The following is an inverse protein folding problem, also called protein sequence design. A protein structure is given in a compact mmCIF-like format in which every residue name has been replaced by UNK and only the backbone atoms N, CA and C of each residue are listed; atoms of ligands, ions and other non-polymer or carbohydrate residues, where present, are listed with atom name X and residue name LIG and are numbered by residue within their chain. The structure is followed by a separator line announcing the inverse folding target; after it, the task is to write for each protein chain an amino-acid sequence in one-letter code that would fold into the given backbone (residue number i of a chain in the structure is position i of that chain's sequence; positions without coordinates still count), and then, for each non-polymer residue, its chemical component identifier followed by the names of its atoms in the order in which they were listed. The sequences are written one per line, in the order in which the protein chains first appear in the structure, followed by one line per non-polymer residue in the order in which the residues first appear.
data_IF_205085290676
#
_entry.id   IF_205085290676
#
_cell.length_a   1.000
_cell.length_b   1.000
_cell.length_c   1.000
_cell.angle_alpha   90.00
_cell.angle_beta   90.00
_cell.angle_gamma   90.00
#
_symmetry.space_group_name_H-M   'P 1'
#
loop_
_entity.id
_entity.type
_entity.pdbx_description
1 polymer ?
#
# COMPACT_ATOMS: atom_id res chain seq x y z
N UNK A 1 1.11 -2.55 -8.38
CA UNK A 1 0.37 -2.57 -6.74
C UNK A 1 -0.42 -1.51 -6.37
N UNK A 2 -1.78 -0.85 -6.87
CA UNK A 2 -2.79 0.16 -5.94
C UNK A 2 -3.61 -1.05 -5.21
N UNK A 3 -3.02 -0.35 -3.56
CA UNK A 3 -3.43 -0.75 -2.51
C UNK A 3 -4.25 0.74 -1.47
N UNK A 4 -4.54 -0.02 -0.73
CA UNK A 4 -5.55 0.67 0.48
C UNK A 4 -5.20 0.31 1.73
N UNK A 5 -4.80 1.12 2.43
CA UNK A 5 -4.29 0.40 3.94
C UNK A 5 -5.33 -0.27 4.86
N UNK A 6 -6.82 0.50 4.59
CA UNK A 6 -7.39 0.22 5.16
C UNK A 6 -8.32 -1.28 4.87
N UNK A 7 -7.68 -1.76 3.52
CA UNK A 7 -8.67 -2.89 2.67
C UNK A 7 -7.41 -4.10 3.62
N UNK A 8 -8.41 -5.13 3.71
CA UNK A 8 -8.43 -6.36 4.49
C UNK A 8 -7.56 -7.00 3.33
N UNK A 9 -7.78 -7.07 1.79
CA UNK A 9 -7.64 -8.19 0.50
C UNK A 9 -6.32 -7.51 0.53
N UNK A 10 -5.89 -6.25 0.58
CA UNK A 10 -4.40 -5.79 0.80
C UNK A 10 -3.70 -6.44 1.35
N UNK A 11 -4.25 -6.39 2.87
CA UNK A 11 -3.28 -6.74 3.87
C UNK A 11 -3.12 -8.20 3.99
N UNK A 12 -4.28 -8.89 3.65
CA UNK A 12 -3.43 -10.84 2.64
C UNK A 12 -2.70 -10.49 1.78
N UNK A 13 -2.62 -9.82 0.46
CA UNK A 13 -1.93 -9.60 -0.38
C UNK A 13 -0.22 -9.71 0.21
N UNK A 14 -0.25 -8.63 0.69
CA UNK A 14 1.19 -8.68 1.69
C UNK A 14 1.70 -9.56 3.08
N UNK A 15 0.53 -10.80 3.39
CA UNK A 15 1.00 -11.23 4.20
C UNK A 15 1.25 -12.88 3.38
N UNK A 16 0.12 -13.55 2.49
CA UNK A 16 0.25 -14.64 1.79
C UNK A 16 1.30 -14.72 0.21
N UNK A 17 1.24 -13.37 -0.16
CA UNK A 17 1.74 -13.62 -1.35
C UNK A 17 3.02 -12.86 -1.83
N UNK A 18 3.09 -11.62 -1.45
CA UNK A 18 4.18 -10.87 -1.38
C UNK A 18 5.42 -11.58 -1.02
N UNK A 19 5.29 -12.18 0.40
CA UNK A 19 6.66 -12.74 0.87
C UNK A 19 7.36 -13.82 -0.43
N UNK A 20 6.41 -14.71 -0.93
CA UNK A 20 7.42 -15.61 -1.60
C UNK A 20 7.45 -15.09 -2.95
N UNK A 21 6.73 -13.97 -3.18
CA UNK A 21 6.83 -13.06 -4.85
C UNK A 21 8.46 -11.91 -4.37
N UNK A 22 8.51 -11.31 -3.35
CA UNK A 22 9.98 -10.85 -2.85
C UNK A 22 10.91 -12.30 -2.62
N UNK A 23 10.92 -13.25 -2.43
CA UNK A 23 12.23 -14.05 -2.37
C UNK A 23 12.14 -14.36 -3.99
N UNK A 24 11.21 -14.84 -4.45
CA UNK A 24 11.45 -15.29 -5.86
C UNK A 24 11.53 -14.24 -7.10
N UNK A 25 11.68 -13.54 -7.06
CA UNK A 25 11.45 -12.56 -7.89
C UNK A 25 12.14 -11.02 -7.80
N UNK A 26 12.11 -10.60 -6.76
CA UNK A 26 12.68 -9.24 -6.07
C UNK A 26 13.81 -9.23 -5.81
N UNK A 27 14.01 -9.83 -4.79
CA UNK A 27 15.46 -10.19 -4.11
C UNK A 27 16.60 -10.64 -5.40
N UNK A 28 15.72 -11.49 -5.96
CA UNK A 28 16.55 -11.97 -7.27
C UNK A 28 17.02 -10.75 -8.34
N UNK A 29 16.28 -9.81 -8.61
CA UNK A 29 16.38 -9.16 -9.79
C UNK A 29 15.47 -8.94 -10.52
N UNK A 30 14.69 -9.85 -10.98
CA UNK A 30 13.85 -10.71 -12.27
C UNK A 30 12.97 -9.76 -11.86
N UNK A 31 12.47 -8.83 -11.17
CA UNK A 31 11.10 -8.03 -11.16
C UNK A 31 11.54 -6.92 -10.15
N UNK A 32 10.73 -5.78 -10.20
CA UNK A 32 10.18 -5.30 -9.21
C UNK A 32 8.78 -4.39 -8.82
N UNK A 33 8.57 -4.32 -7.74
CA UNK A 33 6.81 -3.75 -7.28
C UNK A 33 7.02 -2.37 -7.00
N UNK A 34 6.06 -1.64 -7.24
CA UNK A 34 5.73 -0.37 -7.14
C UNK A 34 4.44 -0.42 -6.47
N UNK A 35 4.11 0.00 -4.92
CA UNK A 35 3.31 0.50 -4.64
C UNK A 35 2.72 1.56 -4.53
N UNK A 36 1.65 1.12 -5.22
CA UNK A 36 0.94 2.84 -5.10
C UNK A 36 -0.18 2.90 -4.38
N UNK A 37 -0.31 3.83 -4.26
CA UNK A 37 -1.94 4.53 -3.38
C UNK A 37 -3.44 4.39 -4.28
N UNK A 38 -4.23 3.64 -3.26
CA UNK A 38 -5.98 3.61 -4.37
C UNK A 38 -6.68 4.00 -2.60
N UNK A 39 -6.57 5.06 -1.98
CA UNK A 39 -7.22 5.26 -0.39
C UNK A 39 -8.54 5.04 -0.84
N UNK A 40 -9.29 4.07 0.18
CA UNK A 40 -10.92 3.92 -0.54
C UNK A 40 -11.92 4.63 0.73
N UNK A 41 -11.31 5.11 2.08
CA UNK A 41 -11.71 5.98 2.64
C UNK A 41 -10.96 7.24 3.40
N UNK A 42 -10.99 8.02 4.43
CA UNK A 42 -10.09 8.68 5.10
C UNK A 42 -9.18 7.97 5.38
N UNK A 43 -9.73 6.85 6.85
CA UNK A 43 -8.49 6.91 7.34
C UNK A 43 -7.33 6.01 6.25
N UNK A 44 -7.86 5.63 5.20
CA UNK A 44 -6.27 4.74 4.05
C UNK A 44 -5.58 5.96 3.54
N UNK A 45 -6.55 6.97 3.42
CA UNK A 45 -5.95 8.43 2.79
C UNK A 45 -4.74 8.94 3.67
N UNK A 46 -5.41 9.26 4.80
CA UNK A 46 -4.37 9.83 5.58
C UNK A 46 -3.10 8.64 6.61
N UNK A 47 -3.46 7.49 6.49
CA UNK A 47 -2.17 6.17 6.45
C UNK A 47 -1.58 6.26 5.21
N UNK A 48 -1.80 6.26 3.97
CA UNK A 48 -0.83 6.88 3.15
C UNK A 48 -0.14 8.42 2.79
N UNK A 49 -0.21 9.05 3.45
CA UNK A 49 0.22 10.23 3.80
C UNK A 49 1.15 9.91 4.25
N UNK A 50 1.20 9.49 5.48
CA UNK A 50 2.04 9.07 7.11
C UNK A 50 2.92 8.33 5.99
N UNK A 51 2.96 7.14 5.44
CA UNK A 51 3.71 6.39 5.18
C UNK A 51 4.71 6.85 4.14
N UNK A 52 3.78 7.89 2.59
CA UNK A 52 5.05 8.23 2.37
C UNK A 52 5.93 9.18 2.86
N UNK A 53 6.18 9.64 4.09
CA UNK A 53 6.83 11.05 4.81
C UNK A 53 8.18 10.57 4.85
N UNK A 54 8.66 9.18 5.24
CA UNK A 54 10.01 8.87 5.07
C UNK A 54 10.15 7.95 4.21
N UNK A 55 9.15 7.82 3.33
CA UNK A 55 9.77 6.42 1.90
C UNK A 55 11.46 6.71 1.39
N UNK A 56 11.78 6.03 2.03
CA UNK A 56 13.10 5.75 0.93
C UNK A 56 13.43 4.87 0.34
N UNK A 57 12.38 3.98 -0.39
CA UNK A 57 12.38 2.74 -0.89
C UNK A 57 12.13 1.62 -0.46
N UNK A 58 12.50 1.97 0.72
CA UNK A 58 11.86 0.37 1.50
C UNK A 58 10.68 0.32 2.14
N UNK A 59 9.77 1.25 2.03
CA UNK A 59 8.31 0.78 2.02
C UNK A 59 7.99 0.42 3.43
N UNK A 60 9.14 1.12 4.55
CA UNK A 60 8.99 0.05 6.09
C UNK A 60 7.60 0.51 6.69
N UNK A 61 7.48 1.62 6.92
CA UNK A 61 5.69 2.22 7.56
C UNK A 61 4.71 1.03 6.70
N UNK A 62 4.62 1.08 5.29
CA UNK A 62 3.57 0.26 4.60
C UNK A 62 3.22 -0.30 5.10
N UNK A 63 4.54 -1.56 5.24
CA UNK A 63 4.39 -2.77 5.57
C UNK A 63 4.05 -2.74 6.63
N UNK A 64 4.30 -2.26 7.78
CA UNK A 64 4.00 -2.39 9.21
C UNK A 64 2.77 -2.39 9.24
N UNK A 65 1.78 -0.72 8.44
CA UNK A 65 0.88 -0.64 8.25
C UNK A 65 -0.42 -1.74 7.89
N UNK A 66 0.48 -2.22 6.81
CA UNK A 66 -0.57 -3.14 6.61
C UNK A 66 -0.42 -5.05 7.45
N UNK A 67 0.89 -5.03 8.08
CA UNK A 67 0.87 -6.75 8.84
C UNK A 67 0.05 -6.00 10.24
N UNK A 68 -0.25 -5.18 10.63
CA UNK A 68 -0.85 -4.75 12.08
C UNK A 68 -2.11 -4.08 11.92
N UNK A 69 -2.72 -3.87 10.63
CA UNK A 69 -4.49 -3.13 10.27
C UNK A 69 -5.81 -3.12 11.74
N UNK A 70 -5.57 -4.27 12.53
CA UNK A 70 -5.93 -4.45 13.83
C UNK A 70 -5.73 -3.87 14.85
N UNK A 71 -4.47 -3.33 15.02
CA UNK A 71 -4.00 -2.48 15.68
C UNK A 71 -4.20 -0.94 15.93
N UNK A 72 -4.80 -0.37 14.76
CA UNK A 72 -4.18 0.93 14.09
C UNK A 72 -6.33 1.48 13.35
N UNK A 73 -6.30 0.04 12.36
CA UNK A 73 -7.62 0.28 12.01
C UNK A 73 -8.95 0.75 13.26
N UNK A 74 -9.07 1.76 13.81
CA UNK A 74 -9.93 1.50 14.51
C UNK A 74 -10.52 2.98 14.92
N UNK A 75 -11.53 3.27 14.93
CA UNK A 75 -12.05 4.40 15.68
C UNK A 75 -13.83 5.09 15.22
N UNK A 76 -13.80 5.44 15.75
CA UNK A 76 -15.36 6.08 15.39
C UNK A 76 -15.52 7.39 14.10
N UNK A 77 -14.40 8.15 14.50
CA UNK A 77 -14.10 9.49 13.64
C UNK A 77 -12.91 9.31 12.85
N UNK A 78 -12.44 10.13 11.74
CA UNK A 78 -11.60 10.26 11.09
C UNK A 78 -10.18 10.64 12.38
N UNK A 79 -10.76 12.08 13.28
CA UNK A 79 -9.81 11.98 14.28
C UNK A 79 -9.52 11.38 15.51
N UNK A 80 -10.44 10.08 15.76
CA UNK A 80 -9.52 8.65 16.63
C UNK A 80 -8.99 8.15 16.08
N UNK A 81 -9.09 7.74 14.55
CA UNK A 81 -8.33 6.90 13.17
C UNK A 81 -7.03 7.43 13.33
N UNK A 82 -6.98 9.11 13.11
CA UNK A 82 -5.71 9.03 13.30
C UNK A 82 -4.77 9.25 14.60
N UNK A 83 -5.51 9.32 15.54
CA UNK A 83 -4.98 9.37 17.02
C UNK A 83 -4.30 7.35 17.13
N UNK A 84 -4.93 6.60 16.33
CA UNK A 84 -4.64 5.32 16.73
C UNK A 84 -3.48 5.30 15.98
N UNK A 85 -3.89 5.49 14.72
CA UNK A 85 -2.68 5.50 13.85
C UNK A 85 -1.25 5.98 14.39
N UNK A 86 -1.27 7.46 14.91
CA UNK A 86 0.05 7.48 15.48
C UNK A 86 0.72 6.93 16.58
N UNK A 87 -0.34 6.44 17.51
CA UNK A 87 0.00 6.29 18.41
C UNK A 87 0.69 4.54 17.75
N UNK A 88 -0.15 4.03 17.11
CA UNK A 88 0.76 2.81 16.41
C UNK A 88 2.09 3.38 15.90
N UNK A 89 2.40 4.35 14.80
CA UNK A 89 3.72 4.16 14.82
C UNK A 89 4.83 4.86 15.60
N UNK A 90 4.25 5.51 16.73
CA UNK A 90 5.33 5.72 18.11
C UNK A 90 5.89 4.74 18.44
N UNK A 91 4.32 3.35 18.88
CA UNK A 91 4.86 2.10 20.01
C UNK A 91 5.53 1.06 18.67
N UNK A 92 5.83 1.49 17.59
CA UNK A 92 6.61 0.33 16.42
C UNK A 92 7.58 1.61 16.39
N UNK A 93 8.30 2.39 16.77
CA UNK A 93 9.46 3.46 16.51
C UNK A 93 9.74 3.78 16.03
N UNK A 94 8.44 4.31 14.66
CA UNK A 94 8.78 5.21 13.94
C UNK A 94 8.86 6.49 14.15
N UNK A 95 10.25 7.34 14.30
CA UNK A 95 10.29 8.71 14.12
C UNK A 95 9.92 10.14 13.29
N UNK A 96 8.62 9.69 12.55
CA UNK A 96 7.67 11.18 12.45
C UNK A 96 7.27 11.99 12.99
N UNK A 97 7.16 13.27 12.01
CA UNK A 97 6.15 14.48 12.67
C UNK A 97 4.83 14.24 11.92
N UNK A 98 3.81 13.57 12.88
CA UNK A 98 3.00 13.03 12.22
C UNK A 98 2.20 13.94 11.33
N UNK A 99 1.76 14.91 12.47
CA UNK A 99 1.09 16.28 11.99
C UNK A 99 1.64 16.80 10.76
N UNK A 100 3.02 17.24 10.90
CA UNK A 100 3.33 18.00 9.52
C UNK A 100 3.25 16.99 8.37
N UNK A 101 3.47 15.21 8.36
CA UNK A 101 3.24 14.48 7.56
C UNK A 101 1.60 14.70 6.74
N UNK A 102 0.61 14.88 7.95
CA UNK A 102 -0.69 14.79 7.40
C UNK A 102 -0.75 15.76 6.62
N UNK A 103 -0.39 17.27 6.84
CA UNK A 103 -0.27 18.26 6.31
C UNK A 103 0.47 18.92 5.05
N UNK A 104 1.10 18.21 4.55
CA UNK A 104 2.33 18.45 3.93
C UNK A 104 1.75 17.84 2.20
N UNK A 105 1.47 19.29 1.73
CA UNK A 105 0.45 19.27 0.54
C UNK A 105 0.99 18.72 -0.57
N UNK A 106 2.45 18.70 -1.08
CA UNK A 106 3.18 17.77 -1.87
C UNK A 106 3.00 16.55 -1.79
N UNK A 107 3.01 15.65 -0.50
CA UNK A 107 2.32 14.44 -0.19
C UNK A 107 0.63 14.11 -0.15
N UNK A 108 0.34 14.43 0.18
CA UNK A 108 -1.04 14.86 -0.51
C UNK A 108 -1.57 14.79 -1.79
N UNK A 109 -0.62 15.51 -2.88
CA UNK A 109 -0.57 15.73 -4.11
C UNK A 109 -0.34 14.42 -4.74
N UNK A 110 0.96 13.65 -4.16
CA UNK A 110 1.23 11.91 -4.84
C UNK A 110 0.70 11.06 -4.26
N UNK A 111 -0.41 11.59 -3.42
CA UNK A 111 -1.50 10.20 -2.92
C UNK A 111 -2.40 10.44 -3.86
N UNK A 112 -3.04 11.24 -4.35
CA UNK A 112 -4.14 11.93 -5.26
C UNK A 112 -3.88 11.40 -6.38
N UNK A 113 -2.93 12.25 -6.88
CA UNK A 113 -2.18 11.65 -8.17
C UNK A 113 -2.00 9.59 -8.58
N UNK A 114 -1.28 9.38 -7.69
CA UNK A 114 -1.77 7.70 -7.60
C UNK A 114 -2.94 7.24 -7.60
N UNK A 115 -4.16 7.86 -7.20
CA UNK A 115 -5.13 7.17 -7.58
C UNK A 115 -6.22 7.74 -8.75
N UNK A 116 -5.56 8.64 -8.84
CA UNK A 116 -6.06 9.20 -10.40
C UNK A 116 -5.61 9.08 -11.26
N UNK A 117 -4.24 8.37 -11.23
CA UNK A 117 -3.37 8.07 -12.08
C UNK A 117 -4.35 6.41 -12.60
N UNK A 118 -4.10 5.62 -11.35
CA UNK A 118 -4.97 4.03 -11.39
C UNK A 118 -6.32 4.21 -12.08
N UNK A 119 -7.45 5.47 -11.56
CA UNK A 119 -8.76 5.34 -12.39
C UNK A 119 -8.57 5.49 -13.57
N UNK A 120 -7.57 6.34 -13.97
CA UNK A 120 -8.04 7.16 -15.62
C UNK A 120 -7.12 6.20 -16.63
N UNK A 121 -5.73 6.04 -16.32
CA UNK A 121 -4.86 5.09 -17.36
C UNK A 121 -5.20 3.64 -16.52
N UNK A 122 -5.37 3.02 -15.86
CA UNK A 122 -5.54 1.41 -15.59
C UNK A 122 -7.07 0.96 -15.17
N UNK A 123 -8.02 2.09 -14.81
CA UNK A 123 -9.10 1.32 -14.47
C UNK A 123 -9.55 1.24 -13.36
N UNK A 124 -8.68 1.19 -12.44
CA UNK A 124 -8.95 0.73 -11.28
C UNK A 124 -10.22 1.03 -10.35
N UNK A 125 -10.97 0.03 -10.09
CA UNK A 125 -11.83 0.15 -9.09
C UNK A 125 -12.02 -0.42 -8.12
N UNK A 126 -11.39 -1.76 -7.84
CA UNK A 126 -11.01 -2.28 -6.20
C UNK A 126 -9.47 -2.29 -5.66
N UNK A 127 -9.22 -2.58 -4.75
CA UNK A 127 -7.78 -3.10 -4.26
C UNK A 127 -8.01 -4.66 -3.59
N UNK A 128 -7.05 -4.92 -3.95
CA UNK A 128 -5.82 -4.47 -4.37
C UNK A 128 -6.04 -4.51 -6.37
N UNK A 129 -5.37 -4.28 -6.90
CA UNK A 129 -5.38 -4.39 -7.99
C UNK A 129 -3.62 -4.47 -8.54
N UNK A 130 -3.55 -5.41 -9.28
CA UNK A 130 -2.26 -5.47 -9.32
C UNK A 130 -1.98 -5.17 -11.20
N UNK A 131 -1.08 -4.30 -11.02
CA UNK A 131 -0.70 -4.30 -13.35
C UNK A 131 0.62 -4.91 -13.35
N UNK A 132 1.23 -5.48 -14.00
CA UNK A 132 2.39 -6.19 -14.78
C UNK A 132 2.49 -5.17 -16.02
N UNK A 133 3.48 -5.09 -16.24
CA UNK A 133 4.04 -4.37 -17.56
C UNK A 133 2.35 -4.11 -18.13
N UNK A 134 1.92 -2.84 -17.41
CA UNK A 134 0.64 -1.90 -17.98
C UNK A 134 -0.15 -2.79 -18.28
N UNK A 135 0.15 -3.88 -18.17
CA UNK A 135 -1.35 -5.06 -18.48
C UNK A 135 -2.53 -5.24 -16.60
N UNK A 136 -3.93 -5.05 -16.70
CA UNK A 136 -4.36 -5.04 -15.45
C UNK A 136 -4.28 -6.78 -15.69
N UNK A 137 -3.81 -7.21 -14.07
CA UNK A 137 -3.91 -8.99 -14.01
C UNK A 137 -5.44 -9.24 -13.58
N UNK A 138 -5.83 -9.82 -13.75
CA UNK A 138 -7.86 -10.03 -13.80
C UNK A 138 -7.97 -11.88 -13.36
N UNK A 139 -6.72 -12.49 -12.77
CA UNK A 139 -6.80 -13.84 -12.34
C UNK A 139 -6.88 -13.74 -10.74
N UNK A 140 -7.43 -14.63 -10.48
CA UNK A 140 -7.65 -14.73 -9.04
C UNK A 140 -6.23 -14.50 -8.23
N UNK A 141 -5.96 -13.40 -7.29
CA UNK A 141 -4.49 -13.21 -6.61
C UNK A 141 -4.36 -13.89 -5.80
N UNK A 142 -3.83 -14.66 -6.21
CA UNK A 142 -2.26 -15.67 -5.49
C UNK A 142 -1.44 -15.84 -6.22
N UNK A 143 -0.60 -16.32 -5.16
CA UNK A 143 0.80 -16.82 -5.96
C UNK A 143 1.07 -17.25 -6.78
N UNK A 144 0.52 -18.79 -6.84
CA UNK A 144 -0.06 -19.50 -8.26
C UNK A 144 0.17 -18.58 -9.44
N UNK A 145 -0.81 -18.35 -9.51
CA UNK A 145 -1.59 -17.25 -10.41
C UNK A 145 -0.58 -16.15 -10.93
N UNK A 146 0.14 -15.57 -10.15
CA UNK A 146 1.11 -14.08 -9.81
C UNK A 146 1.98 -14.94 -11.04
N UNK A 147 2.61 -16.21 -10.67
CA UNK A 147 3.81 -16.64 -11.06
C UNK A 147 3.72 -16.82 -12.08
N UNK A 148 2.73 -17.51 -12.82
CA UNK A 148 2.08 -18.19 -14.05
C UNK A 148 2.27 -16.64 -14.79
N UNK A 149 2.31 -15.43 -14.50
CA UNK A 149 1.88 -14.80 -15.44
C UNK A 149 3.10 -14.04 -15.36
N UNK A 150 4.02 -14.11 -14.24
CA UNK A 150 5.32 -13.70 -14.59
C UNK A 150 6.59 -14.60 -15.16
N UNK A 151 6.13 -15.70 -15.02
CA UNK A 151 7.12 -16.68 -15.69
C UNK A 151 6.90 -16.28 -17.15
N UNK A 152 5.59 -16.03 -17.91
CA UNK A 152 5.44 -15.65 -19.47
C UNK A 152 6.44 -14.72 -19.73
N UNK A 153 6.67 -13.90 -18.74
CA UNK A 153 7.28 -11.98 -19.00
C UNK A 153 9.33 -12.52 -19.14
N UNK A 154 9.30 -13.28 -18.63
CA UNK A 154 10.94 -13.66 -18.35
C UNK A 154 11.80 -14.42 -19.43
#
# INVERSE_FOLDING_TARGET
AFESLTCSHCANFHKDVYPQLKKDYLDTGLAKIEFRHFPLDIAAFNASKVSQCKNDGDSKILNSLFANQQKWVKGSSAEEANKNLEKFLKNEGFDIDFKSCLNNQEIEDFVLNDRIDGVKNYKVNSTPTIIINDAKFEKTLNYKNLKKALEKLI
#
